data_IF_015387699732
#
_entry.id   IF_015387699732
#
_cell.length_a   1.000
_cell.length_b   1.000
_cell.length_c   1.000
_cell.angle_alpha   90.00
_cell.angle_beta   90.00
_cell.angle_gamma   90.00
#
_symmetry.space_group_name_H-M   'P 1'
#
loop_
_entity.id
_entity.type
_entity.pdbx_description
1 polymer ?
#
# COMPACT_ATOMS: atom_id res chain seq x y z
N UNK A 1 71.41 24.22 5.56
CA UNK A 1 69.95 24.05 6.64
C UNK A 1 68.86 23.27 5.68
N UNK A 2 69.36 21.94 5.51
CA UNK A 2 68.17 21.15 5.34
C UNK A 2 67.22 19.93 5.93
N UNK A 3 66.53 20.65 6.97
CA UNK A 3 66.10 19.48 7.92
C UNK A 3 64.76 19.12 7.36
N UNK A 4 64.28 18.95 6.62
CA UNK A 4 63.41 18.33 5.95
C UNK A 4 63.59 17.29 4.77
N UNK A 5 64.19 16.80 5.50
CA UNK A 5 64.71 14.96 4.42
C UNK A 5 63.29 14.32 4.91
N UNK A 6 62.30 13.99 3.98
CA UNK A 6 61.90 13.09 3.45
C UNK A 6 61.48 12.47 4.46
N UNK A 7 59.79 12.66 4.78
CA UNK A 7 58.57 11.70 5.45
C UNK A 7 58.96 10.84 4.41
N UNK A 8 59.09 9.75 4.36
CA UNK A 8 58.67 8.35 3.49
C UNK A 8 57.50 7.84 4.03
N UNK A 9 56.47 8.74 4.06
CA UNK A 9 55.13 7.82 4.35
C UNK A 9 55.38 6.22 3.58
N UNK A 10 54.92 5.22 4.63
CA UNK A 10 54.47 3.82 3.73
C UNK A 10 53.11 4.07 3.42
N UNK A 11 53.35 3.80 1.96
CA UNK A 11 52.29 3.33 1.03
C UNK A 11 50.99 2.67 1.50
N UNK A 12 51.42 2.12 2.56
CA UNK A 12 50.04 1.22 3.55
C UNK A 12 49.39 2.29 4.13
N UNK A 13 49.73 3.39 4.37
CA UNK A 13 49.18 4.66 5.41
C UNK A 13 47.63 5.11 5.04
N UNK A 14 47.86 5.16 3.76
CA UNK A 14 46.57 6.43 2.84
C UNK A 14 45.73 5.33 2.83
N UNK A 15 45.73 3.82 2.83
CA UNK A 15 44.84 2.61 2.91
C UNK A 15 44.05 2.59 3.91
N UNK A 16 44.92 2.21 5.60
CA UNK A 16 44.25 2.36 6.72
C UNK A 16 43.55 3.69 7.06
N UNK A 17 44.23 4.99 6.96
CA UNK A 17 43.24 6.04 6.93
C UNK A 17 42.08 5.99 5.90
N UNK A 18 41.91 5.27 4.47
CA UNK A 18 40.72 5.16 3.64
C UNK A 18 39.64 4.14 5.03
N UNK A 19 40.49 3.46 5.08
CA UNK A 19 39.63 1.78 6.27
C UNK A 19 38.89 2.87 7.23
N UNK A 20 39.59 3.52 8.28
CA UNK A 20 39.52 4.39 8.98
C UNK A 20 38.27 5.21 8.95
N UNK A 21 38.29 5.90 7.56
CA UNK A 21 37.11 6.59 7.11
C UNK A 21 35.80 6.18 6.49
N UNK A 22 35.98 5.15 5.85
CA UNK A 22 35.05 4.09 5.67
C UNK A 22 34.25 3.95 7.34
N UNK A 23 34.83 3.75 8.28
CA UNK A 23 34.32 2.46 9.71
C UNK A 23 33.78 4.03 9.93
N UNK A 24 34.66 4.95 10.19
CA UNK A 24 33.82 6.56 10.80
C UNK A 24 32.59 6.81 10.08
N UNK A 25 32.37 6.58 8.74
CA UNK A 25 31.37 6.62 7.93
C UNK A 25 30.29 6.02 8.46
N UNK A 26 30.54 4.79 8.43
CA UNK A 26 29.49 3.85 8.58
C UNK A 26 28.98 3.73 10.11
N UNK A 27 29.89 3.71 11.21
CA UNK A 27 29.32 4.73 12.69
C UNK A 27 28.71 5.40 12.63
N UNK A 28 28.92 6.86 11.62
CA UNK A 28 27.98 8.32 11.74
C UNK A 28 26.88 7.50 10.82
N UNK A 29 26.83 7.11 9.81
CA UNK A 29 25.84 6.36 9.06
C UNK A 29 25.02 5.87 10.62
N UNK A 30 25.76 4.55 11.15
CA UNK A 30 24.66 4.00 12.05
C UNK A 30 24.09 4.95 13.24
N UNK A 31 24.81 5.90 13.43
CA UNK A 31 24.27 6.54 14.76
C UNK A 31 23.13 7.52 13.82
N UNK A 32 23.01 8.34 12.89
CA UNK A 32 22.09 8.46 12.30
C UNK A 32 20.87 7.94 12.24
N UNK A 33 20.65 6.46 11.97
CA UNK A 33 19.94 5.49 11.94
C UNK A 33 19.48 5.36 13.17
N UNK A 34 20.20 5.18 13.79
CA UNK A 34 19.76 4.91 15.65
C UNK A 34 18.76 6.62 15.87
N UNK A 35 19.20 7.87 15.44
CA UNK A 35 18.89 8.99 16.08
C UNK A 35 17.62 9.31 14.85
N UNK A 36 17.29 8.62 14.03
CA UNK A 36 15.90 8.10 13.19
C UNK A 36 15.99 9.34 12.06
N UNK A 37 17.19 10.55 11.58
CA UNK A 37 17.47 11.31 10.70
C UNK A 37 17.50 10.75 8.87
N UNK A 38 18.07 8.94 9.23
CA UNK A 38 18.48 8.72 7.91
C UNK A 38 18.16 7.61 8.28
N UNK A 39 16.73 7.15 7.11
CA UNK A 39 16.30 5.82 6.75
C UNK A 39 17.99 4.90 6.02
N UNK A 40 17.89 4.10 6.99
CA UNK A 40 19.09 2.55 6.50
C UNK A 40 17.88 1.86 5.62
N UNK A 41 18.07 2.71 4.11
CA UNK A 41 17.25 1.63 3.25
C UNK A 41 18.59 0.95 2.38
N UNK A 42 18.28 -0.51 2.70
CA UNK A 42 18.98 -1.31 1.91
C UNK A 42 18.97 -1.25 0.54
N UNK A 43 20.13 -1.53 -0.31
CA UNK A 43 20.35 -0.91 -1.58
C UNK A 43 19.12 -2.01 -2.28
N UNK A 44 19.49 -2.71 -1.93
CA UNK A 44 19.15 -4.02 -2.36
C UNK A 44 17.10 -4.44 -2.06
N UNK A 45 16.68 -3.86 -1.61
CA UNK A 45 14.97 -3.93 -0.82
C UNK A 45 14.43 -2.70 -1.83
N UNK A 46 13.98 -2.56 -2.89
CA UNK A 46 13.06 -1.31 -3.75
C UNK A 46 12.05 -1.19 -3.13
N UNK A 47 11.62 -2.23 -2.32
CA UNK A 47 9.75 -2.05 -2.15
C UNK A 47 10.01 -2.17 -0.50
N UNK A 48 10.99 -2.61 0.10
CA UNK A 48 10.99 -3.32 1.93
C UNK A 48 10.12 -4.60 2.04
N UNK A 49 9.36 -4.51 1.30
CA UNK A 49 8.06 -6.10 1.08
C UNK A 49 8.66 -7.01 1.24
N UNK A 50 8.58 -7.87 2.35
CA UNK A 50 8.85 -9.43 2.04
C UNK A 50 8.23 -10.58 1.69
N UNK A 51 7.07 -9.92 2.27
CA UNK A 51 5.50 -11.28 2.10
C UNK A 51 4.63 -10.51 1.56
N UNK A 52 3.62 -11.29 0.48
CA UNK A 52 2.36 -10.43 0.19
C UNK A 52 1.38 -11.65 0.62
N UNK A 53 0.11 -10.70 0.74
CA UNK A 53 -1.13 -11.06 1.22
C UNK A 53 -2.34 -10.94 0.18
N UNK A 54 -3.16 -11.49 0.25
CA UNK A 54 -4.16 -11.48 -1.10
C UNK A 54 -5.33 -11.25 -0.40
N UNK A 55 -6.04 -9.85 -0.08
CA UNK A 55 -7.18 -9.45 0.61
C UNK A 55 -8.45 -9.27 -0.52
N UNK A 56 -9.47 -9.84 -0.01
CA UNK A 56 -10.59 -9.85 -0.49
C UNK A 56 -11.58 -9.32 0.55
N UNK A 57 -12.11 -8.34 -0.03
CA UNK A 57 -13.46 -7.37 0.53
C UNK A 57 -14.53 -8.46 1.01
N UNK A 58 -14.40 -8.76 2.25
CA UNK A 58 -15.42 -9.40 2.91
C UNK A 58 -17.27 -8.83 2.59
N UNK A 59 -17.91 -8.60 1.50
CA UNK A 59 -18.65 -8.76 0.98
C UNK A 59 -19.49 -9.56 0.62
N UNK A 60 -21.04 -9.43 0.11
CA UNK A 60 -21.79 -10.31 -0.51
C UNK A 60 -21.43 -10.77 -1.99
N UNK A 61 -20.93 -8.99 -2.66
CA UNK A 61 -20.54 -9.22 -3.95
C UNK A 61 -19.32 -9.47 -4.40
N UNK A 62 -18.19 -9.91 -3.46
CA UNK A 62 -17.25 -10.87 -4.01
C UNK A 62 -17.72 -12.26 -4.57
N UNK A 63 -17.00 -12.79 -6.14
CA UNK A 63 -17.26 -13.49 -6.61
C UNK A 63 -16.20 -15.20 -5.89
N UNK A 64 -17.30 -16.07 -5.55
CA UNK A 64 -16.31 -17.05 -5.50
C UNK A 64 -15.04 -17.37 -5.76
N UNK A 65 -14.70 -17.22 -6.93
CA UNK A 65 -13.02 -17.50 -7.13
C UNK A 65 -12.33 -16.40 -6.18
N UNK A 66 -12.73 -15.16 -5.79
CA UNK A 66 -12.14 -14.11 -5.53
C UNK A 66 -12.22 -14.35 -4.05
N UNK A 67 -13.17 -15.07 -3.26
CA UNK A 67 -13.44 -15.55 -1.79
C UNK A 67 -12.45 -16.63 -1.51
N UNK A 68 -12.22 -17.83 -2.61
CA UNK A 68 -11.54 -18.88 -2.06
C UNK A 68 -9.81 -18.16 -2.50
N UNK A 69 -9.45 -17.14 -2.83
CA UNK A 69 -8.04 -16.62 -3.44
C UNK A 69 -7.66 -15.97 -2.00
N UNK A 70 -8.76 -15.54 -1.37
CA UNK A 70 -8.70 -14.60 0.26
C UNK A 70 -7.74 -15.43 1.37
N UNK A 71 -6.81 -15.14 1.79
CA UNK A 71 -5.85 -15.29 2.59
C UNK A 71 -4.37 -16.00 1.62
N UNK A 72 -4.68 -15.86 0.12
CA UNK A 72 -3.04 -16.43 -0.27
C UNK A 72 -1.94 -15.28 0.18
N UNK A 73 -1.43 -16.36 1.00
CA UNK A 73 0.59 -15.49 0.86
C UNK A 73 1.16 -15.71 -0.25
N UNK A 74 2.15 -15.09 -0.44
CA UNK A 74 3.28 -15.28 -1.83
C UNK A 74 4.50 -14.73 -0.54
N UNK A 75 5.60 -15.05 -1.33
CA UNK A 75 7.11 -14.98 -1.64
C UNK A 75 7.14 -13.55 -2.20
N UNK A 76 7.68 -12.77 -2.17
CA UNK A 76 8.15 -11.77 -3.20
C UNK A 76 8.96 -12.19 -4.53
N UNK A 77 9.86 -13.27 -4.79
CA UNK A 77 10.05 -14.17 -5.72
C UNK A 77 9.05 -14.96 -6.74
N UNK A 78 8.03 -15.40 -5.76
CA UNK A 78 7.00 -15.89 -6.35
C UNK A 78 5.98 -14.86 -6.74
N UNK A 79 5.99 -13.87 -6.66
CA UNK A 79 5.20 -12.37 -7.36
C UNK A 79 5.61 -11.93 -8.64
N UNK A 80 7.12 -12.10 -8.58
CA UNK A 80 8.41 -11.58 -9.84
C UNK A 80 7.87 -12.60 -10.89
N UNK A 81 7.89 -13.76 -10.73
CA UNK A 81 7.70 -14.64 -11.84
C UNK A 81 6.48 -14.75 -12.58
N UNK A 82 6.79 -15.22 -14.45
CA UNK A 82 6.11 -14.57 -15.23
C UNK A 82 4.69 -15.21 -15.24
N UNK A 83 4.60 -16.79 -14.44
CA UNK A 83 3.06 -17.79 -14.47
C UNK A 83 2.43 -16.79 -13.15
N UNK A 84 2.66 -15.92 -12.28
CA UNK A 84 2.38 -15.41 -11.00
C UNK A 84 0.52 -15.41 -11.11
N UNK A 85 0.08 -14.55 -12.44
CA UNK A 85 -1.50 -14.43 -12.58
C UNK A 85 -2.30 -15.60 -12.93
N UNK A 86 -1.56 -16.71 -13.30
CA UNK A 86 -2.44 -18.05 -13.97
C UNK A 86 -2.50 -18.59 -12.33
N UNK A 87 -1.70 -18.03 -11.15
CA UNK A 87 -1.93 -18.83 -9.59
C UNK A 87 -3.30 -18.18 -9.40
N UNK A 88 -3.78 -17.04 -9.67
CA UNK A 88 -4.89 -16.41 -8.83
C UNK A 88 -6.08 -16.44 -9.86
N UNK A 89 -7.00 -17.15 -8.92
CA UNK A 89 -8.34 -17.57 -9.88
C UNK A 89 -9.42 -16.34 -10.50
N UNK A 90 -8.99 -16.20 -12.19
CA UNK A 90 -9.75 -14.82 -12.49
C UNK A 90 -10.99 -14.24 -11.88
N UNK A 91 -11.34 -13.06 -11.68
CA UNK A 91 -12.31 -12.63 -11.09
C UNK A 91 -13.61 -12.94 -11.76
N UNK A 92 -14.70 -13.64 -11.65
CA UNK A 92 -16.22 -13.47 -12.13
C UNK A 92 -16.92 -12.28 -12.26
N UNK A 93 -16.37 -11.38 -11.29
CA UNK A 93 -17.01 -10.31 -11.22
C UNK A 93 -16.89 -9.33 -12.28
N UNK A 94 -17.63 -9.11 -12.99
CA UNK A 94 -17.77 -7.98 -14.28
C UNK A 94 -17.32 -6.74 -13.76
N UNK A 95 -17.50 -5.67 -12.66
CA UNK A 95 -17.55 -4.77 -12.35
C UNK A 95 -15.75 -4.96 -11.18
N UNK A 96 -16.18 -6.16 -11.04
CA UNK A 96 -14.95 -6.26 -10.19
C UNK A 96 -14.63 -6.94 -8.80
N UNK A 97 -14.13 -7.93 -8.28
CA UNK A 97 -14.26 -7.37 -6.87
C UNK A 97 -13.15 -6.61 -5.74
N UNK A 98 -12.83 -5.69 -6.40
CA UNK A 98 -11.65 -5.47 -5.76
C UNK A 98 -10.51 -5.37 -4.58
N UNK A 99 -9.62 -6.96 -5.11
CA UNK A 99 -9.43 -7.57 -4.50
C UNK A 99 -8.10 -7.25 -4.53
N UNK A 100 -7.02 -7.01 -3.40
CA UNK A 100 -5.63 -6.39 -3.37
C UNK A 100 -4.81 -7.47 -3.16
N UNK A 101 -3.61 -7.16 -3.67
CA UNK A 101 -2.27 -7.84 -3.34
C UNK A 101 -1.37 -6.73 -2.36
N UNK A 102 -1.85 -7.14 -1.48
CA UNK A 102 -0.88 -6.29 -0.14
C UNK A 102 0.78 -6.62 0.33
N UNK A 103 1.50 -5.48 0.41
CA UNK A 103 2.33 -6.25 0.44
C UNK A 103 2.76 -5.53 1.98
N UNK A 104 3.94 -6.31 2.76
CA UNK A 104 4.03 -6.37 4.37
C UNK A 104 5.48 -6.31 4.02
N UNK A 105 6.09 -5.32 4.85
CA UNK A 105 7.34 -5.52 5.55
C UNK A 105 8.12 -6.83 6.26
N UNK A 106 7.17 -6.50 7.50
CA UNK A 106 6.92 -8.00 8.08
C UNK A 106 8.29 -8.16 9.09
N UNK A 107 8.82 -7.32 9.65
CA UNK A 107 9.54 -7.56 10.71
C UNK A 107 9.46 -7.19 11.59
N UNK A 108 8.32 -8.84 12.41
CA UNK A 108 7.62 -8.70 13.53
C UNK A 108 8.02 -10.34 13.57
N UNK A 109 8.17 -11.05 14.78
CA UNK A 109 7.96 -12.47 14.99
C UNK A 109 6.91 -13.58 13.65
N UNK A 110 5.58 -13.25 14.14
CA UNK A 110 5.40 -14.00 13.04
C UNK A 110 4.82 -13.68 11.89
N UNK A 111 5.37 -12.83 10.75
CA UNK A 111 5.25 -12.70 9.63
C UNK A 111 6.52 -12.91 9.30
N UNK A 112 7.73 -12.73 10.28
CA UNK A 112 9.22 -14.03 10.03
C UNK A 112 8.53 -15.59 10.21
N UNK A 113 7.63 -16.10 10.76
CA UNK A 113 7.55 -16.98 10.88
C UNK A 113 6.83 -17.79 9.52
N UNK A 114 5.62 -16.57 9.23
CA UNK A 114 4.60 -17.06 8.31
C UNK A 114 6.05 -16.90 7.01
N UNK A 115 6.76 -16.12 6.49
CA UNK A 115 7.64 -16.17 5.31
C UNK A 115 8.48 -17.51 5.22
N UNK A 116 9.12 -17.94 6.75
CA UNK A 116 9.90 -19.75 6.91
C UNK A 116 8.89 -20.44 6.33
N UNK A 117 7.70 -20.40 6.91
CA UNK A 117 6.59 -21.22 6.14
C UNK A 117 6.18 -21.23 4.34
N UNK A 118 6.76 -19.91 4.18
CA UNK A 118 5.97 -19.64 2.91
C UNK A 118 7.72 -20.59 2.03
N UNK A 119 8.75 -19.83 2.59
CA UNK A 119 9.83 -21.11 1.85
C UNK A 119 10.01 -22.03 1.58
N UNK A 120 9.08 -23.25 3.22
CA UNK A 120 9.13 -24.43 2.73
C UNK A 120 7.70 -24.80 1.65
N UNK A 121 7.25 -24.17 1.28
CA UNK A 121 5.50 -24.28 0.55
C UNK A 121 6.21 -23.61 -0.47
N UNK A 122 7.09 -23.62 -1.14
CA UNK A 122 7.58 -23.14 -2.73
C UNK A 122 7.15 -21.63 -3.10
N UNK A 123 7.31 -20.58 -2.02
CA UNK A 123 7.06 -19.25 -2.00
C UNK A 123 5.52 -19.04 -1.97
N UNK A 124 4.63 -20.07 -1.56
CA UNK A 124 2.85 -19.96 -1.30
C UNK A 124 2.12 -20.52 -0.44
N UNK A 125 0.96 -19.66 0.12
CA UNK A 125 0.61 -20.70 1.54
C UNK A 125 -1.29 -20.18 1.02
N UNK A 126 -1.71 -21.00 1.37
CA UNK A 126 -3.22 -20.69 1.89
C UNK A 126 -3.58 -20.93 3.11
N UNK A 127 -3.90 -19.52 3.78
CA UNK A 127 -4.17 -19.32 4.91
C UNK A 127 -5.46 -19.38 5.36
N UNK A 128 -6.13 -19.86 6.40
CA UNK A 128 -7.48 -19.43 6.78
C UNK A 128 -7.91 -17.84 7.54
N UNK A 129 -8.80 -17.60 7.46
CA UNK A 129 -9.14 -16.91 7.67
C UNK A 129 -8.62 -16.64 9.45
N UNK A 130 -9.11 -17.39 10.20
CA UNK A 130 -8.09 -16.98 11.55
C UNK A 130 -6.47 -17.06 11.83
N UNK A 131 -6.39 -17.47 10.97
CA UNK A 131 -4.73 -17.71 10.34
C UNK A 131 -4.12 -15.83 10.16
N UNK A 132 -5.26 -15.51 9.10
CA UNK A 132 -4.94 -13.98 8.17
C UNK A 132 -5.11 -13.27 9.68
N UNK A 133 -6.55 -13.05 10.26
CA UNK A 133 -7.17 -12.20 11.41
C UNK A 133 -5.65 -12.39 12.62
N UNK A 134 -5.36 -13.17 13.15
CA UNK A 134 -4.18 -13.71 13.90
C UNK A 134 -2.72 -12.81 13.75
N UNK A 135 -2.35 -13.03 12.61
CA UNK A 135 -1.38 -12.31 11.84
C UNK A 135 -1.24 -11.14 11.35
N UNK A 136 -2.64 -10.38 11.10
CA UNK A 136 -3.06 -8.93 11.38
C UNK A 136 -2.84 -8.07 12.83
N UNK A 137 -3.53 -8.74 13.66
CA UNK A 137 -3.42 -8.44 15.18
C UNK A 137 -2.37 -8.43 15.70
N UNK A 138 -1.14 -9.61 15.16
CA UNK A 138 0.30 -9.61 15.69
C UNK A 138 1.13 -8.39 15.47
N UNK A 139 0.66 -8.11 14.14
CA UNK A 139 1.29 -6.63 13.38
C UNK A 139 1.18 -5.57 14.25
N UNK A 140 -0.21 -5.57 14.15
CA UNK A 140 -0.65 -4.18 15.36
C UNK A 140 -0.07 -3.69 16.35
N UNK A 141 0.10 -4.77 17.20
CA UNK A 141 0.47 -4.45 18.62
C UNK A 141 2.16 -4.65 19.12
N UNK A 142 2.80 -5.01 18.19
CA UNK A 142 4.28 -4.50 17.90
C UNK A 142 4.99 -2.93 17.65
N UNK A 143 5.06 -2.46 18.20
CA UNK A 143 5.89 -0.77 18.20
C UNK A 143 6.64 -0.98 17.10
N UNK A 144 7.49 -1.88 16.65
CA UNK A 144 8.60 -1.86 16.09
C UNK A 144 8.45 -2.31 14.30
N UNK A 145 7.44 -2.97 14.18
CA UNK A 145 7.04 -3.58 13.40
C UNK A 145 5.64 -2.76 12.55
N UNK A 146 4.50 -2.10 13.55
CA UNK A 146 3.70 -1.52 13.07
C UNK A 146 3.99 -0.35 12.28
N UNK A 147 4.98 0.63 12.19
CA UNK A 147 5.43 1.71 11.90
C UNK A 147 5.29 1.39 9.66
N UNK A 148 6.27 0.47 9.67
CA UNK A 148 6.25 0.40 8.08
C UNK A 148 4.98 -0.31 7.64
N UNK A 149 4.47 -1.35 8.48
CA UNK A 149 3.65 -1.46 7.70
C UNK A 149 1.67 -0.94 7.99
N UNK A 150 1.80 0.00 8.66
CA UNK A 150 0.43 -0.09 9.65
C UNK A 150 -0.51 0.53 8.13
N UNK A 151 -0.45 1.25 7.21
CA UNK A 151 -1.19 1.57 6.12
C UNK A 151 -1.78 -0.15 5.57
N UNK A 152 -0.73 -1.24 5.22
CA UNK A 152 -1.19 -2.49 5.23
C UNK A 152 -1.81 -3.38 5.67
N UNK A 153 -1.63 -3.47 7.34
CA UNK A 153 -2.56 -4.23 8.31
C UNK A 153 -3.50 -3.23 8.68
N UNK A 154 -3.90 -2.34 8.44
CA UNK A 154 -5.38 -1.29 8.76
C UNK A 154 -5.96 -1.82 7.51
N UNK A 155 -5.44 -1.49 5.76
CA UNK A 155 -6.07 -2.35 5.14
C UNK A 155 -6.47 -3.13 4.84
N UNK A 156 -5.70 -4.84 5.28
CA UNK A 156 -6.29 -5.50 5.50
C UNK A 156 -7.60 -6.06 6.93
N UNK A 157 -7.14 -5.09 7.64
CA UNK A 157 -8.67 -4.90 8.86
C UNK A 157 -9.58 -3.99 8.45
N UNK A 158 -9.64 -3.38 7.50
CA UNK A 158 -10.57 -3.03 7.12
C UNK A 158 -11.72 -4.00 6.01
N UNK A 159 -10.52 -4.79 5.61
CA UNK A 159 -11.57 -5.82 4.51
C UNK A 159 -12.30 -6.82 5.19
N UNK A 160 -11.68 -6.99 6.79
CA UNK A 160 -12.07 -8.49 7.88
C UNK A 160 -13.21 -7.75 8.45
N UNK A 161 -13.34 -6.70 8.56
CA UNK A 161 -14.53 -5.55 9.74
C UNK A 161 -15.47 -5.52 8.37
N UNK A 162 -15.78 -5.31 6.83
CA UNK A 162 -16.62 -4.93 6.30
C UNK A 162 -17.86 -5.83 6.51
N UNK A 163 -17.85 -7.03 6.65
CA UNK A 163 -18.85 -8.10 7.28
C UNK A 163 -19.30 -7.76 8.98
N UNK A 164 -18.46 -7.45 10.12
CA UNK A 164 -18.88 -7.55 10.67
C UNK A 164 -19.05 -6.01 11.35
N UNK A 165 -18.18 -5.67 11.28
CA UNK A 165 -18.67 -4.10 11.72
C UNK A 165 -17.83 -2.96 10.34
N UNK A 166 -19.13 -2.85 9.57
CA UNK A 166 -19.08 -2.06 8.87
C UNK A 166 -18.85 -0.35 9.08
N UNK A 167 -18.84 -0.09 10.13
CA UNK A 167 -18.39 1.23 10.40
C UNK A 167 -17.14 1.48 11.09
N UNK A 168 -16.46 0.71 11.58
CA UNK A 168 -15.26 0.45 11.87
C UNK A 168 -14.44 0.12 10.61
N UNK A 169 -14.86 -1.08 9.96
CA UNK A 169 -14.08 -0.83 8.29
C UNK A 169 -14.55 0.53 7.37
N UNK A 170 -15.10 1.39 7.65
CA UNK A 170 -15.12 3.02 6.87
C UNK A 170 -14.31 3.75 7.70
N UNK A 171 -13.84 3.43 8.93
CA UNK A 171 -13.17 4.72 9.85
C UNK A 171 -11.79 3.79 9.56
N UNK A 172 -11.01 2.16 9.12
CA UNK A 172 -9.93 2.11 8.72
C UNK A 172 -9.79 2.27 7.02
N UNK A 173 -10.84 2.61 6.14
CA UNK A 173 -10.50 2.85 4.77
C UNK A 173 -10.14 4.49 4.79
N UNK A 174 -11.07 5.35 5.42
CA UNK A 174 -10.59 6.36 5.51
C UNK A 174 -9.07 6.88 5.93
N UNK A 175 -8.49 6.29 7.37
CA UNK A 175 -7.34 6.30 7.82
C UNK A 175 -6.64 5.89 6.82
N UNK A 176 -6.62 4.83 5.93
CA UNK A 176 -5.68 4.71 4.86
C UNK A 176 -5.43 5.71 3.33
N UNK A 177 -7.03 6.46 3.08
CA UNK A 177 -7.12 7.67 2.23
C UNK A 177 -6.36 8.92 2.74
N UNK A 178 -6.37 8.95 3.84
CA UNK A 178 -6.01 10.37 4.63
C UNK A 178 -4.55 10.34 4.97
N UNK A 179 -3.73 8.98 5.38
CA UNK A 179 -2.40 8.66 6.21
C UNK A 179 -1.37 8.27 5.22
N UNK A 180 -1.97 8.02 3.76
CA UNK A 180 -0.92 6.66 2.84
C UNK A 180 0.33 7.58 2.06
N UNK A 181 0.87 8.34 2.91
CA UNK A 181 1.88 9.36 2.45
C UNK A 181 3.12 8.63 1.17
N UNK A 182 4.01 7.25 2.14
CA UNK A 182 4.79 6.84 1.36
C UNK A 182 4.56 6.17 -0.38
N UNK A 183 5.82 5.73 -0.39
CA UNK A 183 5.56 5.17 -2.16
C UNK A 183 5.15 3.92 -2.17
N UNK A 184 5.02 3.26 -1.07
CA UNK A 184 4.83 1.81 -0.83
C UNK A 184 3.37 1.84 -0.98
N UNK A 185 2.57 2.93 0.15
CA UNK A 185 1.13 3.10 0.11
C UNK A 185 0.37 4.09 -0.55
N UNK A 186 0.74 4.44 -1.55
CA UNK A 186 0.30 4.67 -2.83
C UNK A 186 -0.43 4.05 -3.80
N UNK A 187 -0.50 2.94 -3.93
CA UNK A 187 -1.00 1.58 -4.53
C UNK A 187 -2.68 1.19 -3.75
N UNK A 188 -2.44 1.89 -2.69
CA UNK A 188 -3.61 1.52 -1.93
C UNK A 188 -4.73 2.69 -1.98
N UNK A 189 -4.34 3.93 -1.88
CA UNK A 189 -5.38 5.06 -1.70
C UNK A 189 -6.55 4.64 -2.97
N UNK A 190 -6.25 4.34 -4.27
CA UNK A 190 -7.55 4.10 -5.27
C UNK A 190 -7.96 2.88 -4.92
N UNK A 191 -7.77 2.09 -4.65
CA UNK A 191 -8.62 1.08 -3.92
C UNK A 191 -9.85 1.07 -2.72
N UNK A 192 -8.86 2.17 -1.53
CA UNK A 192 -9.62 2.64 -0.28
C UNK A 192 -10.35 3.71 -0.31
N UNK A 193 -10.39 4.20 -1.61
CA UNK A 193 -11.72 5.33 -2.16
C UNK A 193 -12.79 4.57 -2.56
N UNK A 194 -11.92 3.43 -3.67
CA UNK A 194 -13.23 3.15 -4.35
C UNK A 194 -14.24 2.24 -3.20
N UNK A 195 -13.67 1.74 -2.33
CA UNK A 195 -14.20 0.52 -1.12
C UNK A 195 -14.62 1.69 -0.33
N UNK A 196 -14.42 2.60 0.02
CA UNK A 196 -14.89 3.46 1.20
C UNK A 196 -16.37 3.42 0.81
N UNK A 197 -16.48 4.67 -0.55
CA UNK A 197 -17.70 4.69 -1.19
C UNK A 197 -18.87 3.58 -1.37
N UNK A 198 -18.09 2.38 -1.84
CA UNK A 198 -19.19 1.13 -1.90
C UNK A 198 -19.36 1.07 -0.70
N UNK A 199 -18.46 0.89 0.40
CA UNK A 199 -18.88 1.13 1.95
C UNK A 199 -19.93 1.87 2.39
N UNK A 200 -20.16 3.22 1.97
CA UNK A 200 -20.71 3.44 2.69
C UNK A 200 -21.95 4.22 2.29
N UNK A 201 -22.00 3.61 0.62
CA UNK A 201 -23.62 3.63 0.26
C UNK A 201 -24.05 2.25 0.83
N UNK A 202 -23.35 0.97 1.21
CA UNK A 202 -23.97 -0.06 1.71
C UNK A 202 -24.87 0.18 3.22
N UNK A 203 -24.24 1.24 3.72
CA UNK A 203 -24.70 1.58 5.32
C UNK A 203 -25.78 2.34 5.19
N UNK A 204 -25.79 3.09 4.11
CA UNK A 204 -27.01 4.40 3.84
C UNK A 204 -26.82 5.74 4.40
N UNK A 205 -25.05 5.76 3.96
CA UNK A 205 -24.42 7.11 4.51
C UNK A 205 -24.35 7.69 3.03
N UNK A 206 -25.38 7.96 2.27
CA UNK A 206 -25.21 8.50 0.96
C UNK A 206 -24.40 9.57 0.99
N UNK A 207 -24.83 11.10 1.73
CA UNK A 207 -23.67 11.97 1.70
C UNK A 207 -22.70 11.69 1.80
N UNK A 208 -22.22 11.44 2.82
CA UNK A 208 -20.80 11.13 3.01
C UNK A 208 -20.14 9.92 1.82
N UNK A 209 -20.57 9.10 1.50
CA UNK A 209 -20.41 8.31 0.07
C UNK A 209 -19.71 9.65 -1.00
N UNK A 210 -21.19 10.56 -1.13
CA UNK A 210 -20.84 11.45 -2.41
C UNK A 210 -19.79 12.74 -2.12
N UNK A 211 -19.37 12.60 -1.01
CA UNK A 211 -18.04 14.15 -0.38
C UNK A 211 -16.85 12.82 -0.77
N UNK A 212 -16.67 11.27 -0.30
CA UNK A 212 -15.49 10.68 -1.09
C UNK A 212 -15.37 10.70 -2.46
N UNK A 213 -16.88 10.48 -3.11
CA UNK A 213 -16.50 10.51 -5.01
C UNK A 213 -16.16 11.72 -4.98
N UNK A 214 -16.56 12.66 -4.31
CA UNK A 214 -15.83 14.55 -5.37
C UNK A 214 -14.91 14.31 -4.58
N UNK A 215 -14.00 13.99 -3.24
CA UNK A 215 -12.72 14.55 -3.01
C UNK A 215 -11.59 13.25 -4.30
N UNK A 216 -11.84 12.35 -4.54
CA UNK A 216 -11.54 11.49 -5.08
C UNK A 216 -10.98 11.80 -6.94
N UNK A 217 -12.59 12.60 -7.35
CA UNK A 217 -12.75 13.31 -8.83
C UNK A 217 -12.09 14.56 -8.45
N UNK A 218 -11.95 15.39 -7.74
CA UNK A 218 -10.95 16.50 -7.31
C UNK A 218 -9.57 16.45 -7.34
N UNK A 219 -9.23 15.66 -6.74
CA UNK A 219 -7.92 15.31 -6.57
C UNK A 219 -7.17 14.25 -7.95
N UNK A 220 -8.21 13.75 -8.78
CA UNK A 220 -7.22 12.86 -9.56
C UNK A 220 -8.35 13.85 -10.96
N UNK A 221 -8.59 14.75 -11.04
CA UNK A 221 -9.59 15.12 -12.08
C UNK A 221 -8.73 16.47 -12.40
N UNK A 222 -8.06 17.29 -11.29
CA UNK A 222 -7.99 18.89 -11.75
C UNK A 222 -6.83 19.08 -11.95
N UNK A 223 -6.51 19.86 -13.54
CA UNK A 223 -5.40 20.31 -13.95
C UNK A 223 -4.31 20.75 -13.07
N UNK A 224 -3.96 20.72 -11.68
CA UNK A 224 -3.39 20.91 -11.14
C UNK A 224 -2.32 19.19 -10.35
N UNK A 225 -3.66 18.77 -10.29
CA UNK A 225 -2.67 17.27 -10.28
C UNK A 225 -2.10 16.68 -11.39
N UNK A 226 -1.77 17.00 -12.77
CA UNK A 226 -0.89 16.62 -13.72
C UNK A 226 -0.05 17.39 -13.55
N UNK A 227 1.08 17.66 -12.62
CA UNK A 227 2.12 17.73 -12.36
C UNK A 227 2.41 16.51 -11.50
N UNK A 228 1.92 15.41 -11.78
CA UNK A 228 2.16 14.20 -11.71
C UNK A 228 2.82 14.00 -13.16
N UNK A 229 4.17 14.01 -13.09
CA UNK A 229 4.60 13.44 -14.46
C UNK A 229 4.38 12.41 -15.41
N UNK A 230 4.22 12.67 -16.63
CA UNK A 230 4.07 11.38 -17.39
C UNK A 230 4.91 10.18 -17.19
N UNK A 231 4.26 9.41 -16.14
CA UNK A 231 5.21 7.83 -15.46
C UNK A 231 4.81 7.65 -13.90
N UNK A 232 3.62 8.23 -13.55
CA UNK A 232 3.53 8.03 -12.18
C UNK A 232 2.77 6.82 -12.27
N UNK A 233 3.05 5.67 -11.29
CA UNK A 233 2.13 4.51 -11.87
C UNK A 233 1.14 4.37 -11.09
N UNK A 234 0.30 5.46 -9.94
CA UNK A 234 -0.37 5.46 -9.22
C UNK A 234 -1.60 5.80 -9.63
N UNK A 235 -1.89 6.50 -11.02
CA UNK A 235 -3.10 6.95 -11.57
C UNK A 235 -4.22 6.05 -11.33
N UNK A 236 -5.75 6.60 -11.22
CA UNK A 236 -6.95 5.66 -12.04
C UNK A 236 -6.72 5.49 -13.02
N UNK A 237 -7.26 4.23 -13.31
CA UNK A 237 -7.64 3.87 -14.76
C UNK A 237 -8.54 4.57 -14.83
N UNK A 238 -8.89 5.03 -16.43
CA UNK A 238 -10.33 5.25 -16.90
C UNK A 238 -11.40 4.60 -16.86
N UNK A 239 -12.05 3.87 -16.80
CA UNK A 239 -12.95 2.83 -15.71
C UNK A 239 -13.06 2.65 -14.64
N UNK A 240 -11.86 3.28 -13.38
CA UNK A 240 -12.10 3.59 -12.55
C UNK A 240 -12.22 4.85 -12.25
N UNK A 241 -12.16 6.33 -12.91
CA UNK A 241 -12.69 7.38 -13.10
C UNK A 241 -14.29 7.43 -13.20
N UNK A 242 -14.56 6.71 -14.58
CA UNK A 242 -15.58 6.43 -15.06
C UNK A 242 -16.77 6.10 -13.93
N UNK A 243 -16.32 5.19 -13.51
CA UNK A 243 -17.21 4.55 -11.71
C UNK A 243 -17.47 5.26 -11.03
N UNK A 244 -16.57 6.29 -11.09
CA UNK A 244 -16.88 7.27 -9.69
C UNK A 244 -17.39 8.41 -10.59
N UNK A 245 -17.30 8.47 -11.64
CA UNK A 245 -17.95 9.54 -12.34
C UNK A 245 -19.53 9.32 -11.87
N UNK A 246 -19.49 8.17 -12.55
CA UNK A 246 -20.99 7.97 -12.59
C UNK A 246 -21.97 7.56 -11.38
N UNK A 247 -21.12 7.24 -10.60
CA UNK A 247 -21.55 7.07 -8.68
C UNK A 247 -21.70 8.59 -8.23
N UNK A 248 -21.02 9.36 -8.82
CA UNK A 248 -21.19 11.13 -8.17
C UNK A 248 -22.87 11.02 -8.61
N UNK A 249 -23.26 11.06 -10.04
CA UNK A 249 -24.28 11.53 -10.76
C UNK A 249 -25.55 10.78 -9.96
N UNK A 250 -25.40 9.22 -9.94
CA UNK A 250 -26.12 8.94 -8.63
C UNK A 250 -26.46 9.08 -7.71
N UNK A 251 -25.32 9.21 -6.76
CA UNK A 251 -25.56 9.95 -5.73
C UNK A 251 -26.39 11.29 -5.23
N UNK A 252 -26.07 12.57 -6.14
CA UNK A 252 -26.44 13.98 -6.64
C UNK A 252 -27.92 13.54 -6.45
N UNK A 253 -28.34 12.88 -7.18
CA UNK A 253 -29.62 12.14 -7.52
C UNK A 253 -30.45 12.11 -6.32
N UNK A 254 -30.33 11.06 -5.58
CA UNK A 254 -30.35 10.10 -4.26
C UNK A 254 -30.54 11.77 -3.13
N UNK A 255 -29.41 12.33 -3.04
CA UNK A 255 -29.32 13.39 -2.21
C UNK A 255 -29.92 14.46 -2.38
N UNK A 256 -30.86 14.64 -3.42
CA UNK A 256 -31.08 15.65 -3.73
C UNK A 256 -30.76 17.11 -4.18
N UNK A 257 -29.49 17.07 -4.46
CA UNK A 257 -28.25 17.76 -4.39
C UNK A 257 -28.64 18.61 -6.41
N UNK A 258 -29.44 19.64 -6.84
CA UNK A 258 -29.67 19.99 -7.87
C UNK A 258 -28.56 19.32 -8.64
N UNK A 259 -27.95 19.02 -9.98
CA UNK A 259 -27.30 19.34 -10.95
C UNK A 259 -26.52 20.61 -11.38
N UNK A 260 -25.36 20.32 -11.16
CA UNK A 260 -24.75 22.24 -10.95
C UNK A 260 -24.73 22.31 -12.68
N UNK A 261 -25.55 23.04 -13.21
CA UNK A 261 -25.75 23.20 -14.88
C UNK A 261 -23.90 24.13 -14.91
N UNK A 262 -23.20 23.44 -15.82
CA UNK A 262 -22.29 23.81 -15.90
C UNK A 262 -22.48 24.55 -17.23
N UNK A 263 -21.69 26.30 -17.11
CA UNK A 263 -22.49 26.81 -17.98
C UNK A 263 -21.40 26.46 -19.42
N UNK A 264 -22.44 26.64 -20.10
CA UNK A 264 -22.19 26.05 -21.78
C UNK A 264 -20.84 26.36 -22.22
N UNK A 265 -19.90 26.70 -22.86
CA UNK A 265 -18.63 27.26 -23.09
C UNK A 265 -19.08 28.52 -23.88
N UNK A 266 -18.67 29.30 -23.61
CA UNK A 266 -19.02 30.86 -24.45
C UNK A 266 -18.31 30.67 -25.69
N UNK A 267 -19.32 30.76 -26.71
CA UNK A 267 -18.36 31.01 -27.78
C UNK A 267 -17.93 32.32 -27.85
N UNK A 268 -16.67 32.41 -27.78
CA UNK A 268 -15.72 33.62 -28.45
C UNK A 268 -15.01 33.57 -29.60
#
# INVERSE_FOLDING_TARGET
MDLLSGIHIPDIIPYFLAILGLLLIWQLHEIQVQAGRIDAMDFWVISGIRLFLYGTPCDASACRPCRSAHGLGFLPSFVASKHFREQIPKCGNPIGCRCLLVGIYGAWPDAERMRKQLKWNRGRIQMTDAQLETLVEAGKTRRAGFSADRISLILLEAMQLEKTDPKAAVNRYRFVVEEAEQKRDLPFIISAYLRLSDLLESVGEDQEAHEVVRNFLERYTRKRSLRLRRGDRYRPTEGQLAVMSTRRTRLEARIGIPEAIEPAPSMA
#
